data_IF_412985926726
#
_entry.id   IF_412985926726
#
_cell.length_a   1.000
_cell.length_b   1.000
_cell.length_c   1.000
_cell.angle_alpha   90.00
_cell.angle_beta   90.00
_cell.angle_gamma   90.00
#
_symmetry.space_group_name_H-M   'P 1'
#
loop_
_entity.id
_entity.type
_entity.pdbx_description
1 polymer ?
#
# COMPACT_ATOMS: atom_id res chain seq x y z
N UNK A 1 -3.38 -28.18 -18.57
CA UNK A 1 -2.12 -28.76 -17.81
C UNK A 1 -1.39 -28.14 -16.88
N UNK A 2 -1.17 -27.94 -15.65
CA UNK A 2 -0.69 -27.09 -14.73
C UNK A 2 -1.60 -25.74 -14.78
N UNK A 3 -2.85 -26.37 -14.15
CA UNK A 3 -3.45 -25.43 -12.66
C UNK A 3 -4.04 -26.66 -11.94
N UNK A 4 -2.73 -27.04 -10.83
CA UNK A 4 -3.22 -27.83 -9.71
C UNK A 4 -1.78 -27.46 -8.81
N UNK A 5 -2.08 -27.35 -7.68
CA UNK A 5 -1.15 -27.18 -6.30
C UNK A 5 -0.68 -25.82 -6.58
N UNK A 6 -1.52 -24.26 -6.03
CA UNK A 6 -1.16 -23.71 -5.53
C UNK A 6 -1.98 -23.52 -3.89
N UNK A 7 -1.90 -25.02 -3.09
CA UNK A 7 -2.62 -24.57 -1.49
C UNK A 7 -1.44 -24.02 -0.88
N UNK A 8 -1.58 -22.58 -0.35
CA UNK A 8 -1.17 -21.89 0.27
C UNK A 8 -1.70 -22.02 1.62
N UNK A 9 -1.30 -22.64 2.54
CA UNK A 9 -1.40 -23.03 3.89
C UNK A 9 -1.72 -21.69 4.62
N UNK A 10 -2.80 -21.09 4.29
CA UNK A 10 -3.11 -19.88 4.65
C UNK A 10 -2.80 -19.40 6.40
N UNK A 11 -3.22 -20.82 7.23
CA UNK A 11 -2.65 -20.11 9.01
C UNK A 11 -0.99 -19.52 8.94
N UNK A 12 -0.19 -20.70 8.04
CA UNK A 12 1.30 -20.18 8.17
C UNK A 12 1.84 -19.01 8.15
N UNK A 13 1.08 -18.03 7.55
CA UNK A 13 1.36 -16.45 6.88
C UNK A 13 0.78 -15.69 8.52
N UNK A 14 0.11 -16.46 9.04
CA UNK A 14 -0.90 -15.69 10.36
C UNK A 14 0.79 -15.92 11.07
N UNK A 15 1.32 -16.92 11.22
CA UNK A 15 1.83 -17.03 12.74
C UNK A 15 3.93 -16.62 12.18
N UNK A 16 4.06 -15.93 10.93
CA UNK A 16 5.06 -15.18 10.74
C UNK A 16 5.82 -13.99 11.62
N UNK A 17 4.55 -13.19 11.85
CA UNK A 17 4.97 -11.85 12.60
C UNK A 17 4.74 -12.59 13.79
N UNK A 18 3.81 -13.59 14.71
CA UNK A 18 4.06 -13.77 16.09
C UNK A 18 5.56 -14.45 16.29
N UNK A 19 6.24 -14.98 15.63
CA UNK A 19 7.68 -15.40 15.97
C UNK A 19 8.78 -14.64 16.34
N UNK A 20 8.18 -13.04 16.11
CA UNK A 20 8.98 -12.16 15.88
C UNK A 20 8.81 -10.87 17.31
N UNK A 21 8.22 -11.29 18.64
CA UNK A 21 7.73 -10.66 19.42
C UNK A 21 8.53 -10.85 21.01
N UNK A 22 9.72 -11.30 20.75
CA UNK A 22 10.57 -11.96 21.90
C UNK A 22 11.70 -10.27 21.36
N UNK A 23 11.48 -9.27 22.03
CA UNK A 23 11.99 -8.36 22.87
C UNK A 23 12.05 -7.32 24.44
N UNK A 24 13.20 -7.72 24.85
CA UNK A 24 13.02 -6.83 26.29
C UNK A 24 12.17 -6.08 26.58
N UNK A 25 11.77 -5.79 27.72
CA UNK A 25 10.95 -4.20 28.62
C UNK A 25 11.82 -2.46 28.81
N UNK A 26 11.18 -1.99 28.89
CA UNK A 26 10.54 -0.58 29.04
C UNK A 26 9.78 -0.01 29.23
N UNK A 27 10.02 0.95 30.19
CA UNK A 27 8.75 1.61 30.99
C UNK A 27 7.62 2.30 29.97
N UNK A 28 8.16 2.84 28.91
CA UNK A 28 6.70 3.71 28.42
C UNK A 28 6.76 3.35 26.65
N UNK A 29 5.96 2.10 26.86
CA UNK A 29 5.88 1.45 25.74
C UNK A 29 4.32 0.75 25.19
N UNK A 30 3.89 0.58 24.58
CA UNK A 30 2.00 0.79 24.05
C UNK A 30 1.80 -1.02 24.72
N UNK A 31 2.42 -1.75 24.64
CA UNK A 31 2.39 -3.05 25.48
C UNK A 31 2.40 -3.29 27.14
N UNK A 32 1.23 -2.40 27.50
CA UNK A 32 1.00 -2.50 28.98
C UNK A 32 -0.03 -3.55 29.23
N UNK A 33 0.23 -4.02 30.14
CA UNK A 33 -0.48 -5.50 30.51
C UNK A 33 -2.02 -5.63 30.28
N UNK A 34 -2.72 -4.69 30.12
CA UNK A 34 -3.91 -4.44 30.35
C UNK A 34 -4.30 -4.06 29.01
N UNK A 35 -3.34 -4.23 27.89
CA UNK A 35 -3.91 -3.33 26.11
C UNK A 35 -2.84 -4.33 25.37
N UNK A 36 -2.14 -5.45 25.70
CA UNK A 36 -0.97 -6.41 25.26
C UNK A 36 -1.48 -7.21 24.39
N UNK A 37 -3.01 -7.84 24.50
CA UNK A 37 -3.97 -8.36 23.85
C UNK A 37 -4.28 -7.55 22.09
N UNK A 38 -4.66 -6.39 22.45
CA UNK A 38 -5.17 -5.59 21.56
C UNK A 38 -3.75 -5.28 21.19
N UNK A 39 -2.80 -5.01 21.10
CA UNK A 39 -1.49 -4.23 20.31
C UNK A 39 -1.20 -5.47 19.70
N UNK A 40 -1.51 -6.77 20.44
CA UNK A 40 -0.70 -8.21 19.21
C UNK A 40 -1.65 -8.49 18.02
N UNK A 41 -3.18 -8.00 18.65
CA UNK A 41 -3.64 -8.31 17.90
C UNK A 41 -4.46 -7.19 16.54
N UNK A 42 -3.97 -5.93 16.52
CA UNK A 42 -4.06 -5.02 15.72
C UNK A 42 -2.51 -4.63 14.83
N UNK A 43 -1.23 -4.86 15.31
CA UNK A 43 -0.01 -5.29 14.85
C UNK A 43 0.05 -6.08 13.79
N UNK A 44 -0.02 -7.51 14.58
CA UNK A 44 0.35 -8.94 14.03
C UNK A 44 -1.16 -8.66 13.03
N UNK A 45 -2.16 -8.64 12.99
CA UNK A 45 -3.06 -8.88 11.88
C UNK A 45 -2.54 -7.96 10.88
N UNK A 46 -2.14 -6.52 10.96
CA UNK A 46 -1.64 -5.45 9.81
C UNK A 46 -0.52 -6.07 9.34
N UNK A 47 0.37 -6.22 9.63
CA UNK A 47 1.66 -7.29 9.44
C UNK A 47 1.72 -8.41 8.38
N UNK A 48 0.26 -9.30 8.79
CA UNK A 48 -0.05 -9.80 8.07
C UNK A 48 -0.90 -10.21 6.62
N UNK A 49 -1.63 -9.33 6.42
CA UNK A 49 -2.24 -8.57 5.52
C UNK A 49 -1.02 -7.91 4.67
N UNK A 50 -0.18 -6.89 5.00
CA UNK A 50 0.52 -6.26 4.24
C UNK A 50 1.61 -7.48 3.41
N UNK A 51 1.64 -8.15 4.34
CA UNK A 51 2.79 -9.70 3.38
C UNK A 51 1.99 -10.32 2.81
N UNK A 52 0.35 -10.32 2.96
CA UNK A 52 -0.44 -10.83 1.30
C UNK A 52 -0.85 -9.83 0.36
N UNK A 53 -0.10 -8.72 0.88
CA UNK A 53 -0.57 -7.74 -0.26
C UNK A 53 0.85 -7.53 -1.07
N UNK A 54 2.53 -7.67 -0.66
CA UNK A 54 3.34 -7.81 -1.34
C UNK A 54 3.18 -9.12 -2.19
N UNK A 55 2.93 -9.93 -1.51
CA UNK A 55 2.64 -11.54 -2.37
C UNK A 55 1.78 -10.95 -4.11
N UNK A 56 0.55 -10.23 -3.75
CA UNK A 56 -0.75 -9.70 -4.75
C UNK A 56 0.41 -8.97 -5.31
N UNK A 57 0.79 -7.86 -5.12
CA UNK A 57 1.95 -6.98 -6.15
C UNK A 57 2.86 -8.15 -6.88
N UNK A 58 3.69 -8.68 -6.15
CA UNK A 58 4.60 -9.81 -7.12
C UNK A 58 4.15 -10.45 -8.06
N UNK A 59 2.78 -11.08 -7.59
CA UNK A 59 1.92 -11.98 -8.55
C UNK A 59 1.21 -11.38 -9.81
N UNK A 60 0.87 -10.12 -9.48
CA UNK A 60 0.65 -9.22 -10.87
C UNK A 60 1.71 -8.45 -12.18
N UNK A 61 2.81 -8.36 -11.17
CA UNK A 61 4.25 -8.03 -11.64
C UNK A 61 4.70 -9.12 -12.55
N UNK A 62 4.52 -10.45 -12.18
CA UNK A 62 5.12 -12.04 -13.06
C UNK A 62 3.86 -12.34 -14.26
N UNK A 63 2.75 -11.80 -13.86
CA UNK A 63 1.80 -11.69 -14.57
C UNK A 63 2.21 -10.73 -15.98
N UNK A 64 2.10 -9.45 -15.29
CA UNK A 64 2.37 -8.77 -16.45
C UNK A 64 3.92 -8.95 -17.22
N UNK A 65 4.63 -9.17 -16.97
CA UNK A 65 5.91 -9.32 -17.41
C UNK A 65 6.06 -10.94 -18.10
N UNK A 66 5.19 -11.97 -18.03
CA UNK A 66 5.26 -12.49 -18.84
C UNK A 66 4.24 -12.47 -20.04
N UNK A 67 3.27 -11.84 -19.53
CA UNK A 67 2.51 -11.05 -20.65
C UNK A 67 3.21 -10.41 -22.25
N UNK A 68 4.29 -9.24 -21.57
CA UNK A 68 5.13 -8.57 -22.00
C UNK A 68 6.25 -9.32 -22.64
N UNK A 69 6.35 -10.16 -22.68
CA UNK A 69 7.26 -11.66 -22.87
C UNK A 69 6.57 -11.97 -24.51
N UNK A 70 5.49 -12.16 -24.69
CA UNK A 70 4.60 -12.87 -25.46
C UNK A 70 4.36 -12.24 -26.10
N UNK A 71 4.08 -10.70 -25.97
CA UNK A 71 3.39 -9.83 -26.58
C UNK A 71 5.02 -8.88 -27.82
N UNK A 72 5.75 -9.41 -27.67
CA UNK A 72 7.31 -8.94 -28.64
C UNK A 72 7.57 -7.45 -28.33
N UNK A 73 7.12 -7.47 -26.61
CA UNK A 73 7.43 -5.77 -26.21
C UNK A 73 6.58 -5.11 -26.29
N UNK A 74 4.74 -4.92 -27.06
CA UNK A 74 4.10 -4.27 -27.07
C UNK A 74 3.17 -4.38 -26.29
N UNK A 75 3.18 -3.37 -24.97
CA UNK A 75 1.99 -3.71 -23.96
C UNK A 75 0.83 -3.29 -24.03
N UNK A 76 0.15 -3.80 -24.32
CA UNK A 76 -1.39 -3.00 -24.35
C UNK A 76 -2.12 -2.32 -23.29
N UNK A 77 -2.68 -0.90 -23.47
CA UNK A 77 -2.84 -0.26 -22.63
C UNK A 77 -3.50 -1.24 -21.09
N UNK A 78 -4.48 -1.91 -22.05
CA UNK A 78 -5.49 -3.05 -20.51
C UNK A 78 -4.47 -3.42 -19.48
N UNK A 79 -2.84 -3.74 -19.64
CA UNK A 79 -2.19 -4.23 -18.82
C UNK A 79 -0.99 -3.23 -18.54
N UNK A 80 -1.17 -2.08 -18.44
CA UNK A 80 -0.63 -1.05 -18.39
C UNK A 80 -1.40 -0.60 -16.78
N UNK A 81 -2.60 -0.07 -17.23
CA UNK A 81 -3.59 0.00 -15.99
C UNK A 81 -3.03 -0.86 -14.58
N UNK A 82 -3.09 -2.39 -14.81
CA UNK A 82 -3.25 -2.81 -13.31
C UNK A 82 -1.63 -3.13 -13.10
N UNK A 83 -0.85 -2.71 -13.87
CA UNK A 83 0.76 -2.27 -13.42
C UNK A 83 0.67 -1.41 -12.83
N UNK A 84 0.30 -0.35 -13.07
CA UNK A 84 -0.01 0.80 -12.83
C UNK A 84 -0.49 0.95 -10.70
N UNK A 85 -1.53 0.27 -10.91
CA UNK A 85 -1.92 0.04 -9.52
C UNK A 85 -0.62 -0.72 -8.40
N UNK A 86 -0.62 -1.82 -8.74
CA UNK A 86 0.15 -2.24 -8.36
C UNK A 86 1.61 -1.86 -7.64
N UNK A 87 2.06 -0.90 -8.63
CA UNK A 87 3.24 -0.20 -8.08
C UNK A 87 2.67 0.78 -7.05
N UNK A 88 1.57 1.44 -7.22
CA UNK A 88 1.01 2.25 -5.47
C UNK A 88 0.76 1.45 -4.91
N UNK A 89 0.26 0.50 -5.07
CA UNK A 89 -0.17 -0.65 -4.31
C UNK A 89 1.17 -1.12 -3.28
N UNK A 90 1.93 -1.44 -3.98
CA UNK A 90 3.26 -1.71 -3.33
C UNK A 90 4.07 -0.50 -2.33
N UNK A 91 3.83 0.84 -3.20
CA UNK A 91 4.83 1.44 -2.30
C UNK A 91 3.92 2.38 -0.90
N UNK A 92 2.58 2.20 -1.16
CA UNK A 92 1.45 1.78 0.28
C UNK A 92 2.18 0.96 1.27
N UNK A 93 1.76 -0.14 0.94
CA UNK A 93 2.12 -1.67 1.69
C UNK A 93 3.86 -1.22 2.15
N UNK A 94 4.66 -1.00 1.33
CA UNK A 94 5.96 -0.76 1.87
C UNK A 94 6.11 0.31 3.27
N UNK A 95 5.47 1.64 2.55
CA UNK A 95 5.32 3.00 3.99
C UNK A 95 4.95 2.00 5.16
N UNK A 96 4.10 1.53 5.05
CA UNK A 96 2.45 1.17 6.41
C UNK A 96 3.88 0.30 6.38
N UNK A 97 4.44 -0.90 6.31
CA UNK A 97 5.15 -2.11 6.77
C UNK A 97 6.52 -0.97 7.57
N UNK A 98 7.10 -0.15 7.03
CA UNK A 98 8.12 0.53 8.09
C UNK A 98 7.56 1.45 9.23
N UNK A 99 6.37 2.32 9.49
CA UNK A 99 5.59 2.03 10.12
C UNK A 99 5.27 1.54 11.18
N UNK A 100 4.84 0.31 10.71
CA UNK A 100 4.27 -0.82 11.30
C UNK A 100 5.16 -1.78 12.38
N UNK A 101 6.21 -1.93 11.50
CA UNK A 101 7.95 -2.87 12.11
C UNK A 101 8.38 -1.73 12.78
N UNK A 102 8.49 -0.59 12.89
CA UNK A 102 9.04 0.18 13.88
C UNK A 102 8.34 0.11 14.96
N UNK A 103 6.73 0.34 15.04
CA UNK A 103 5.94 0.19 16.83
C UNK A 103 6.07 -1.28 17.03
N UNK A 104 6.04 -2.23 15.84
CA UNK A 104 6.68 -3.59 16.55
C UNK A 104 7.68 -3.83 17.44
N UNK A 105 8.88 -3.15 16.91
CA UNK A 105 9.86 -3.33 17.56
C UNK A 105 10.58 -2.38 18.76
N UNK A 106 10.07 -1.56 18.92
CA UNK A 106 10.03 -0.49 20.05
C UNK A 106 8.53 -0.37 20.62
N UNK A 107 7.57 -0.79 20.34
CA UNK A 107 6.12 -0.71 21.01
C UNK A 107 5.91 0.56 21.28
N UNK A 108 6.71 1.40 20.35
CA UNK A 108 6.64 2.79 20.21
C UNK A 108 6.06 3.35 19.00
N UNK A 109 5.53 4.64 18.77
CA UNK A 109 5.68 5.21 17.60
C UNK A 109 6.22 6.06 17.22
N UNK A 110 6.70 6.35 16.22
CA UNK A 110 7.49 6.92 15.49
C UNK A 110 7.37 8.48 16.22
N UNK A 111 8.68 9.48 16.74
CA UNK A 111 8.65 10.85 17.72
C UNK A 111 8.36 11.84 16.51
N UNK A 112 7.49 12.77 16.97
CA UNK A 112 6.61 13.70 16.30
C UNK A 112 7.17 14.25 14.64
N UNK A 113 8.26 14.33 14.42
CA UNK A 113 9.03 14.95 13.21
C UNK A 113 9.02 13.68 12.22
N UNK A 114 9.34 12.54 12.17
CA UNK A 114 9.14 11.56 11.32
C UNK A 114 7.88 11.11 11.18
N UNK A 115 7.21 11.16 12.59
CA UNK A 115 5.76 10.75 11.99
C UNK A 115 4.80 11.55 11.62
N UNK A 116 4.79 12.50 11.55
CA UNK A 116 3.90 13.77 10.13
C UNK A 116 4.71 13.00 9.12
N UNK A 117 5.99 13.31 8.70
CA UNK A 117 6.36 12.65 7.40
C UNK A 117 6.18 11.35 7.09
N UNK A 118 5.91 10.52 7.82
CA UNK A 118 5.15 9.29 7.53
C UNK A 118 3.47 8.89 7.11
N UNK A 119 3.01 9.52 8.01
CA UNK A 119 2.06 9.91 8.09
C UNK A 119 1.17 10.34 6.42
N UNK A 120 1.99 11.78 6.18
CA UNK A 120 1.67 12.36 5.56
C UNK A 120 1.91 11.15 3.71
N UNK A 121 2.68 10.59 3.77
CA UNK A 121 3.19 10.31 3.30
C UNK A 121 2.43 9.00 2.54
N UNK A 122 2.08 8.24 3.73
CA UNK A 122 1.01 7.13 3.22
C UNK A 122 -0.30 7.87 3.06
N UNK A 123 -1.21 8.83 3.38
CA UNK A 123 -2.01 9.31 2.97
C UNK A 123 -2.18 9.86 1.45
N UNK A 124 -0.73 10.43 1.10
CA UNK A 124 -0.35 10.63 -0.56
C UNK A 124 -0.44 9.20 -1.07
N UNK A 125 0.40 8.49 -0.68
CA UNK A 125 0.35 7.13 -1.45
C UNK A 125 -1.75 6.47 -1.92
N UNK A 126 -2.32 6.74 -0.85
CA UNK A 126 -3.48 6.39 -0.46
C UNK A 126 -4.09 6.65 -1.66
N UNK A 127 -4.24 8.61 -1.79
CA UNK A 127 -4.89 9.58 -2.69
C UNK A 127 -4.32 9.20 -4.15
N UNK A 128 -3.16 9.28 -3.87
CA UNK A 128 -2.73 8.96 -5.85
C UNK A 128 -3.19 7.46 -6.11
N UNK A 129 -3.28 6.46 -5.29
CA UNK A 129 -3.91 5.14 -5.85
C UNK A 129 -5.31 5.25 -5.96
N UNK A 130 -5.69 6.18 -5.15
CA UNK A 130 -7.78 6.09 -5.29
C UNK A 130 -7.93 6.85 -6.42
N UNK A 131 -7.11 8.11 -6.63
CA UNK A 131 -7.06 8.67 -8.11
C UNK A 131 -6.80 7.71 -9.86
N UNK A 132 -5.81 6.72 -9.19
CA UNK A 132 -5.96 5.33 -10.12
C UNK A 132 -6.84 4.98 -10.66
N UNK A 133 -7.52 4.54 -8.96
CA UNK A 133 -8.99 3.71 -9.75
C UNK A 133 -10.25 4.50 -10.44
N UNK A 134 -10.10 5.34 -9.83
CA UNK A 134 -10.77 6.24 -10.56
C UNK A 134 -11.04 6.66 -11.91
N UNK A 135 -9.72 6.93 -12.60
CA UNK A 135 -9.14 7.13 -14.17
C UNK A 135 -9.31 5.88 -14.37
N UNK A 136 -8.93 4.62 -14.32
CA UNK A 136 -9.34 3.42 -14.27
C UNK A 136 -10.71 2.80 -14.58
N UNK A 137 -11.13 3.45 -13.71
CA UNK A 137 -13.03 3.41 -13.96
C UNK A 137 -13.37 3.72 -15.21
N UNK A 138 -13.66 5.00 -15.39
CA UNK A 138 -13.25 5.88 -16.23
C UNK A 138 -12.92 5.78 -17.52
N UNK A 139 -12.08 5.10 -17.65
CA UNK A 139 -11.38 4.73 -19.18
C UNK A 139 -12.34 3.17 -19.28
N UNK A 140 -12.65 2.18 -18.41
CA UNK A 140 -13.31 1.04 -18.56
C UNK A 140 -14.85 1.35 -18.75
N UNK A 141 -15.29 2.31 -18.23
CA UNK A 141 -16.72 2.89 -18.79
C UNK A 141 -16.46 3.55 -20.00
N UNK A 142 -15.59 4.21 -20.59
CA UNK A 142 -15.53 4.83 -21.96
C UNK A 142 -15.43 3.89 -23.04
N UNK A 143 -14.26 2.97 -22.80
CA UNK A 143 -14.13 1.90 -23.61
C UNK A 143 -15.30 0.53 -23.74
N UNK A 144 -15.88 0.26 -22.52
CA UNK A 144 -17.24 -0.23 -22.13
C UNK A 144 -18.23 -0.10 -22.97
N UNK A 145 -18.60 1.23 -22.22
CA UNK A 145 -20.28 1.62 -23.08
C UNK A 145 -20.18 2.77 -23.82
N UNK A 146 -18.66 3.37 -24.16
CA UNK A 146 -18.94 4.37 -25.27
C UNK A 146 -18.16 3.91 -26.29
N UNK A 147 -17.66 2.35 -26.53
CA UNK A 147 -16.63 1.96 -27.83
C UNK A 147 -15.37 3.14 -28.02
N UNK A 148 -14.90 4.19 -26.97
CA UNK A 148 -14.34 5.42 -27.22
C UNK A 148 -12.76 4.42 -27.13
N UNK A 149 -11.75 4.07 -27.73
CA UNK A 149 -10.53 3.51 -27.87
C UNK A 149 -9.91 4.79 -27.84
N UNK A 150 -9.20 5.38 -26.35
CA UNK A 150 -7.99 5.83 -26.26
C UNK A 150 -6.54 5.22 -26.43
N UNK A 151 -6.04 5.42 -27.39
CA UNK A 151 -4.91 4.88 -27.62
C UNK A 151 -3.93 6.22 -27.05
N UNK A 152 -3.45 6.02 -25.61
CA UNK A 152 -2.18 6.72 -24.86
C UNK A 152 -1.15 6.00 -25.32
N UNK A 153 -0.25 5.75 -26.18
CA UNK A 153 0.62 5.67 -26.70
C UNK A 153 2.05 5.34 -25.67
N UNK A 154 2.67 6.77 -26.35
CA UNK A 154 3.80 7.33 -25.59
C UNK A 154 3.11 8.68 -24.79
N UNK A 155 2.08 8.61 -23.99
CA UNK A 155 1.50 10.18 -23.17
C UNK A 155 1.25 9.48 -22.44
N UNK A 156 1.44 8.22 -21.59
CA UNK A 156 0.44 7.68 -20.70
C UNK A 156 0.82 8.19 -19.54
N UNK A 157 2.18 8.24 -19.34
CA UNK A 157 3.30 9.35 -18.34
C UNK A 157 2.63 10.96 -18.39
N UNK A 158 2.01 11.43 -19.12
CA UNK A 158 1.68 12.83 -18.83
C UNK A 158 0.02 12.69 -18.09
N UNK A 159 -0.46 12.02 -18.19
CA UNK A 159 -1.83 11.83 -16.93
C UNK A 159 -1.15 11.33 -15.76
N UNK A 160 -0.20 10.44 -15.78
CA UNK A 160 0.42 9.89 -14.51
C UNK A 160 0.88 11.92 -13.97
N UNK A 161 1.71 12.22 -14.64
CA UNK A 161 1.85 13.75 -13.80
C UNK A 161 1.45 14.50 -13.17
N UNK A 162 -0.19 14.38 -14.41
CA UNK A 162 -0.67 15.44 -13.61
C UNK A 162 -1.96 14.94 -12.39
N UNK A 163 -2.23 13.09 -12.15
CA UNK A 163 -2.35 12.65 -11.06
C UNK A 163 -1.71 13.11 -9.66
N UNK A 164 -0.25 13.00 -9.81
CA UNK A 164 0.57 12.76 -8.71
C UNK A 164 0.58 14.23 -8.09
N UNK A 165 1.25 15.20 -9.46
CA UNK A 165 1.12 17.05 -9.03
C UNK A 165 0.08 16.89 -8.03
N UNK A 166 -1.21 16.89 -8.43
CA UNK A 166 -2.82 16.87 -7.93
C UNK A 166 -3.07 16.55 -6.87
N UNK A 167 -2.51 15.15 -6.21
CA UNK A 167 -2.33 14.44 -5.11
C UNK A 167 -1.49 14.98 -4.72
N UNK A 168 -0.28 15.36 -4.86
CA UNK A 168 0.81 15.74 -3.86
C UNK A 168 0.58 17.14 -3.54
N UNK A 169 -0.08 17.96 -4.03
CA UNK A 169 -0.71 19.72 -4.25
C UNK A 169 -1.71 19.53 -2.75
N UNK A 170 -2.53 18.82 -3.14
CA UNK A 170 -3.29 18.31 -1.55
C UNK A 170 -2.92 18.15 -0.46
N UNK A 171 -1.91 17.39 -0.46
CA UNK A 171 -0.89 16.40 0.62
C UNK A 171 0.10 17.66 1.55
N UNK A 172 0.21 18.52 0.29
CA UNK A 172 1.07 20.22 0.78
C UNK A 172 0.08 21.10 2.20
N UNK A 173 -0.68 20.91 1.80
CA UNK A 173 -1.87 21.58 2.10
C UNK A 173 -2.71 21.02 3.72
N UNK A 174 -2.54 19.96 3.78
CA UNK A 174 -2.97 18.80 4.42
C UNK A 174 -2.03 18.47 5.58
N UNK A 175 -0.35 19.16 5.20
CA UNK A 175 0.51 18.65 5.76
C UNK A 175 0.78 19.15 7.49
N UNK A 176 -0.05 19.76 7.84
CA UNK A 176 -0.24 20.53 9.31
C UNK A 176 -1.02 19.78 10.05
N UNK A 177 -1.99 18.52 9.52
CA UNK A 177 -2.88 18.01 10.24
C UNK A 177 -2.02 16.61 10.50
N UNK A 178 -1.44 16.23 9.63
CA UNK A 178 -1.17 14.78 10.59
C UNK A 178 -0.15 14.52 11.93
N UNK A 179 -0.32 13.62 12.40
CA UNK A 179 0.37 13.28 13.78
C UNK A 179 0.52 12.20 14.17
N UNK A 180 0.97 11.74 15.40
CA UNK A 180 0.68 10.22 16.10
C UNK A 180 -0.38 10.04 16.30
N UNK A 181 -0.83 9.17 15.99
CA UNK A 181 -2.49 8.23 16.46
C UNK A 181 -1.75 7.10 17.37
N UNK A 182 -2.66 6.82 18.23
CA UNK A 182 -2.56 5.65 18.92
C UNK A 182 -1.36 4.25 18.75
N UNK A 183 -1.59 3.62 17.48
CA UNK A 183 -0.90 2.60 17.09
C UNK A 183 0.03 3.08 16.07
N UNK A 184 0.00 3.79 15.44
CA UNK A 184 0.65 4.47 14.09
C UNK A 184 0.65 6.22 13.80
N UNK A 185 1.39 6.04 12.79
CA UNK A 185 1.08 7.80 12.55
C UNK A 185 0.82 7.95 11.61
N UNK A 186 -0.47 8.89 11.41
CA UNK A 186 -1.51 9.29 10.42
C UNK A 186 -2.24 10.55 10.23
N UNK A 187 -2.85 10.71 9.11
CA UNK A 187 -3.46 12.47 10.08
C UNK A 187 -4.85 11.80 11.22
N UNK A 188 -3.99 13.53 12.04
CA UNK A 188 -4.57 13.68 12.92
C UNK A 188 -6.18 14.62 13.11
N UNK A 189 -7.03 14.17 13.18
CA UNK A 189 -8.55 14.70 13.09
C UNK A 189 -8.39 15.76 14.17
N UNK A 190 -8.31 16.95 14.22
CA UNK A 190 -8.45 17.77 15.13
C UNK A 190 -10.34 17.72 15.90
N UNK A 191 -10.27 16.88 16.66
CA UNK A 191 -11.64 16.75 17.84
C UNK A 191 -11.40 16.59 18.93
#
# INVERSE_FOLDING_TARGET
MILDKFSMNFPFLLILPLLFINVEADGDRLDTPENIKNFHLIVGFSLTLIILGWFGCIYVFYRIYKQWLLSKKRLAMIYRLPFYSACSDFLINFNFFTNMIHTAIYARVWDDAPCKVIGALNWAFLTINLCFYAVIAVITYLRVCREIYFHYGKYDYKLWVYVLTGSAALQVLNLQNNGKRDYWCAAKSVY
#
